data_IF_231806426408
#
_entry.id   IF_231806426408
#
_cell.length_a   1.000
_cell.length_b   1.000
_cell.length_c   1.000
_cell.angle_alpha   90.00
_cell.angle_beta   90.00
_cell.angle_gamma   90.00
#
_symmetry.space_group_name_H-M   'P 1'
#
loop_
_entity.id
_entity.type
_entity.pdbx_description
1 polymer ?
#
# COMPACT_ATOMS: atom_id res chain seq x y z
N UNK A 1 20.46 23.59 -48.05
CA UNK A 1 20.98 22.09 -46.75
C UNK A 1 20.42 22.53 -45.10
N UNK A 2 19.49 22.19 -44.36
CA UNK A 2 19.58 22.53 -42.91
C UNK A 2 19.32 21.05 -42.55
N UNK A 3 20.82 20.81 -41.69
CA UNK A 3 21.63 20.05 -41.02
C UNK A 3 20.74 20.11 -39.40
N UNK A 4 19.67 18.96 -39.29
CA UNK A 4 19.10 19.34 -37.83
C UNK A 4 19.87 17.98 -36.89
N UNK A 5 20.73 18.84 -36.32
CA UNK A 5 21.80 17.51 -35.05
C UNK A 5 20.97 17.26 -34.09
N UNK A 6 20.21 16.12 -34.34
CA UNK A 6 18.94 15.52 -33.29
C UNK A 6 19.82 15.16 -32.29
N UNK A 7 19.78 15.81 -30.68
CA UNK A 7 20.07 15.61 -29.95
C UNK A 7 19.89 14.14 -29.62
N UNK A 8 21.79 13.62 -29.32
CA UNK A 8 22.03 12.62 -28.81
C UNK A 8 21.16 11.53 -27.60
N UNK A 9 20.20 10.84 -27.55
CA UNK A 9 18.95 10.24 -26.81
C UNK A 9 20.35 9.45 -25.99
N UNK A 10 20.28 10.10 -24.68
CA UNK A 10 21.26 9.18 -23.83
C UNK A 10 20.66 8.12 -23.59
N UNK A 11 21.16 7.10 -24.09
CA UNK A 11 21.01 5.44 -23.88
C UNK A 11 21.71 5.66 -22.49
N UNK A 12 20.33 5.57 -21.34
CA UNK A 12 20.56 5.36 -19.70
C UNK A 12 20.96 3.61 -19.94
N UNK A 13 21.81 3.09 -19.85
CA UNK A 13 22.64 1.33 -19.51
C UNK A 13 22.67 0.94 -18.12
N UNK A 14 22.20 -0.06 -18.23
CA UNK A 14 22.75 -0.84 -17.54
C UNK A 14 21.82 -1.65 -16.15
N UNK A 15 21.54 -3.05 -16.13
CA UNK A 15 20.56 -3.52 -14.94
C UNK A 15 20.54 -3.30 -13.65
N UNK A 16 21.67 -2.42 -13.33
CA UNK A 16 21.67 -1.94 -11.71
C UNK A 16 20.76 -0.51 -12.07
N UNK A 17 20.60 0.28 -12.90
CA UNK A 17 19.65 1.31 -13.22
C UNK A 17 18.72 0.93 -13.66
N UNK A 18 18.36 -0.61 -13.71
CA UNK A 18 16.95 -0.98 -14.34
C UNK A 18 16.72 -1.13 -12.55
N UNK A 19 17.08 -1.71 -11.62
CA UNK A 19 16.48 -1.89 -10.64
C UNK A 19 16.08 -0.84 -9.85
N UNK A 20 17.22 0.02 -9.52
CA UNK A 20 17.62 1.08 -8.78
C UNK A 20 16.73 2.18 -9.33
N UNK A 21 17.15 2.04 -10.68
CA UNK A 21 15.92 3.27 -11.52
C UNK A 21 14.18 2.97 -11.64
N UNK A 22 14.37 1.77 -11.23
CA UNK A 22 12.66 1.35 -11.43
C UNK A 22 11.89 1.92 -9.89
N UNK A 23 12.52 1.71 -8.40
CA UNK A 23 11.83 2.38 -7.37
C UNK A 23 11.85 3.67 -7.34
N UNK A 24 13.30 4.37 -8.24
CA UNK A 24 13.07 5.80 -8.20
C UNK A 24 12.11 6.36 -9.34
N UNK A 25 11.87 5.58 -10.34
CA UNK A 25 11.00 6.25 -11.47
C UNK A 25 9.54 6.65 -11.10
N UNK A 26 8.77 7.24 -11.58
CA UNK A 26 7.80 7.61 -11.48
C UNK A 26 6.66 6.37 -11.41
N UNK A 27 6.91 5.66 -12.45
CA UNK A 27 6.55 4.32 -12.71
C UNK A 27 6.48 3.46 -11.80
N UNK A 28 7.54 2.72 -10.89
CA UNK A 28 7.42 2.19 -10.10
C UNK A 28 7.35 2.55 -8.45
N UNK A 29 7.31 3.69 -8.47
CA UNK A 29 6.76 4.42 -7.06
C UNK A 29 4.88 3.84 -7.13
N UNK A 30 4.34 4.12 -9.11
CA UNK A 30 2.99 4.34 -8.84
C UNK A 30 2.49 2.28 -8.60
N UNK A 31 3.21 1.58 -9.11
CA UNK A 31 3.57 0.35 -8.93
C UNK A 31 3.27 -0.35 -7.48
N UNK A 32 4.76 0.45 -6.95
CA UNK A 32 4.71 0.21 -5.14
C UNK A 32 3.80 0.51 -4.43
N UNK A 33 3.35 1.38 -4.22
CA UNK A 33 1.99 2.45 -4.16
C UNK A 33 0.98 1.59 -4.36
N UNK A 34 0.28 0.81 -5.21
CA UNK A 34 -0.70 0.18 -5.83
C UNK A 34 -0.41 -1.31 -5.17
N UNK A 35 0.71 -2.26 -5.06
CA UNK A 35 1.02 -3.44 -4.72
C UNK A 35 0.54 -3.22 -3.17
N UNK A 36 1.31 -2.58 -2.80
CA UNK A 36 1.35 -2.35 -1.29
C UNK A 36 0.12 -1.98 -0.48
N UNK A 37 -0.87 -1.40 -1.47
CA UNK A 37 -2.24 -0.46 -0.87
C UNK A 37 -3.26 -1.96 -1.26
N UNK A 38 -2.95 -2.35 -2.10
CA UNK A 38 -3.93 -4.02 -2.49
C UNK A 38 -3.07 -4.82 -1.26
N UNK A 39 -1.92 -4.85 -0.85
CA UNK A 39 -1.81 -5.80 0.37
C UNK A 39 -2.50 -5.48 1.92
N UNK A 40 -2.20 -4.24 2.01
CA UNK A 40 -2.95 -3.57 2.98
C UNK A 40 -4.20 -3.70 2.81
N UNK A 41 -4.83 -3.71 1.70
CA UNK A 41 -6.82 -3.87 1.83
C UNK A 41 -7.14 -4.70 2.37
N UNK A 42 -6.38 -6.02 1.69
CA UNK A 42 -6.47 -7.48 1.79
C UNK A 42 -5.97 -8.11 3.32
N UNK A 43 -5.58 -6.99 4.02
CA UNK A 43 -5.36 -7.61 5.47
C UNK A 43 -6.36 -6.73 6.28
N UNK A 44 -6.82 -5.63 6.23
CA UNK A 44 -7.97 -5.10 6.78
C UNK A 44 -8.70 -5.72 6.66
N UNK A 45 -9.24 -6.72 5.04
CA UNK A 45 -10.31 -7.46 5.01
C UNK A 45 -10.54 -8.71 6.04
N UNK A 46 -9.29 -9.04 6.00
CA UNK A 46 -8.89 -10.72 7.09
C UNK A 46 -8.92 -10.14 8.48
N UNK A 47 -8.34 -9.02 8.44
CA UNK A 47 -8.39 -8.52 10.09
C UNK A 47 -10.06 -8.21 10.97
N UNK A 48 -10.66 -7.94 9.70
CA UNK A 48 -12.45 -7.28 10.20
C UNK A 48 -13.34 -8.62 10.25
N UNK A 49 -12.72 -9.76 9.23
CA UNK A 49 -13.31 -11.07 9.63
C UNK A 49 -13.05 -11.52 10.97
N UNK A 50 -11.57 -11.44 11.47
CA UNK A 50 -11.67 -11.92 12.49
C UNK A 50 -12.09 -10.93 13.76
N UNK A 51 -11.93 -10.02 13.72
CA UNK A 51 -12.88 -9.50 14.61
C UNK A 51 -14.20 -9.32 14.39
N UNK A 52 -14.86 -10.10 14.13
CA UNK A 52 -16.35 -9.96 13.76
C UNK A 52 -16.87 -11.17 14.33
N UNK A 53 -15.95 -12.71 14.66
CA UNK A 53 -16.05 -13.79 15.43
C UNK A 53 -15.74 -13.15 17.02
N UNK A 54 -16.33 -11.86 17.56
CA UNK A 54 -16.82 -11.65 18.87
C UNK A 54 -18.06 -12.05 18.51
N UNK A 55 -18.88 -11.16 17.85
CA UNK A 55 -20.34 -11.47 17.71
C UNK A 55 -20.59 -12.81 17.27
N UNK A 56 -19.67 -14.33 17.17
CA UNK A 56 -20.45 -15.21 17.19
C UNK A 56 -20.23 -16.29 18.68
N UNK A 57 -19.76 -15.22 19.31
CA UNK A 57 -20.00 -16.18 21.30
C UNK A 57 -19.61 -17.09 21.48
N UNK A 58 -19.75 -17.83 21.97
CA UNK A 58 -19.06 -19.03 22.74
C UNK A 58 -19.44 -20.13 21.89
N UNK A 59 -18.48 -20.83 21.69
CA UNK A 59 -18.42 -22.18 20.15
C UNK A 59 -19.31 -23.31 21.03
N UNK A 60 -20.46 -23.83 20.37
CA UNK A 60 -20.95 -24.81 20.99
C UNK A 60 -20.59 -26.29 21.39
N UNK A 61 -19.15 -26.46 20.71
CA UNK A 61 -18.57 -28.13 20.34
C UNK A 61 -17.33 -27.70 21.66
N UNK A 62 -16.88 -26.69 21.96
CA UNK A 62 -15.60 -26.18 22.67
C UNK A 62 -16.14 -25.44 23.91
N UNK A 63 -17.08 -24.95 24.44
CA UNK A 63 -17.30 -24.17 25.39
C UNK A 63 -16.42 -22.98 25.40
N UNK A 64 -15.89 -22.78 24.29
CA UNK A 64 -14.71 -21.50 24.47
C UNK A 64 -15.01 -19.98 23.08
N UNK A 65 -14.86 -18.95 23.36
CA UNK A 65 -15.28 -17.87 22.74
C UNK A 65 -14.60 -18.25 21.55
N UNK A 66 -15.66 -18.01 20.11
CA UNK A 66 -14.80 -17.91 18.80
C UNK A 66 -13.74 -17.14 18.61
N UNK A 67 -13.69 -15.68 19.01
CA UNK A 67 -12.49 -15.01 19.13
C UNK A 67 -11.11 -15.92 19.57
N UNK A 68 -11.04 -16.78 20.35
CA UNK A 68 -10.02 -16.69 21.39
C UNK A 68 -9.28 -18.19 20.32
N UNK A 69 -10.26 -19.66 20.14
CA UNK A 69 -9.98 -20.27 18.98
C UNK A 69 -9.32 -19.79 17.87
N UNK A 70 -9.93 -18.92 16.94
CA UNK A 70 -9.36 -18.05 16.16
C UNK A 70 -7.79 -17.37 16.36
N UNK A 71 -8.03 -16.56 17.53
CA UNK A 71 -6.60 -16.33 17.81
C UNK A 71 -5.49 -17.75 17.84
N UNK A 72 -5.78 -18.65 18.17
CA UNK A 72 -4.69 -19.60 18.92
C UNK A 72 -4.56 -20.03 17.42
N UNK A 73 -5.18 -20.67 16.52
CA UNK A 73 -5.17 -21.19 15.13
C UNK A 73 -4.49 -20.06 14.18
N UNK A 74 -4.41 -19.26 14.48
CA UNK A 74 -3.58 -18.28 14.20
C UNK A 74 -2.16 -18.26 14.97
N UNK A 75 -2.27 -18.60 16.09
CA UNK A 75 -0.48 -18.93 16.60
C UNK A 75 0.19 -19.58 16.14
N UNK A 76 -0.73 -20.98 15.70
CA UNK A 76 -0.46 -22.41 15.29
C UNK A 76 -0.43 -23.00 13.71
N UNK A 77 -0.32 -21.77 12.56
CA UNK A 77 -0.86 -21.21 11.39
C UNK A 77 0.07 -22.45 10.76
N UNK A 78 1.32 -22.34 11.85
CA UNK A 78 2.89 -23.15 10.65
C UNK A 78 2.68 -24.37 11.53
N UNK A 79 1.84 -24.86 12.32
CA UNK A 79 2.09 -26.06 12.85
C UNK A 79 3.39 -26.71 13.29
N UNK A 80 4.04 -27.73 13.28
CA UNK A 80 5.11 -28.60 13.42
C UNK A 80 6.22 -28.12 13.13
N UNK A 81 5.92 -27.33 12.00
CA UNK A 81 7.17 -26.78 11.19
C UNK A 81 7.74 -25.15 11.12
N UNK A 82 6.98 -24.38 11.65
CA UNK A 82 7.40 -22.93 12.46
C UNK A 82 7.19 -23.19 14.00
N UNK A 83 7.85 -22.39 14.42
CA UNK A 83 7.67 -21.94 16.03
C UNK A 83 6.51 -21.19 16.19
N UNK A 84 5.59 -21.72 17.14
CA UNK A 84 4.25 -20.68 17.56
C UNK A 84 5.14 -19.31 17.79
N UNK A 85 3.71 -18.58 16.73
CA UNK A 85 3.82 -16.75 16.99
C UNK A 85 5.13 -16.37 15.66
N UNK A 86 5.52 -17.43 14.97
CA UNK A 86 6.40 -16.91 14.12
C UNK A 86 6.20 -16.37 12.93
N UNK A 87 5.04 -17.32 12.13
CA UNK A 87 4.33 -16.31 11.32
C UNK A 87 3.84 -14.91 11.25
N UNK A 88 2.97 -14.87 12.50
CA UNK A 88 2.42 -13.52 13.12
C UNK A 88 3.62 -12.45 13.19
N UNK A 89 4.81 -12.81 13.33
CA UNK A 89 5.71 -11.93 13.53
C UNK A 89 6.48 -11.21 12.08
N UNK A 90 6.51 -12.16 11.28
CA UNK A 90 6.29 -12.41 9.90
C UNK A 90 5.90 -11.09 9.67
N UNK A 91 4.15 -11.65 9.09
CA UNK A 91 2.99 -10.77 8.69
C UNK A 91 3.42 -9.24 9.52
N UNK A 92 3.55 -9.30 10.44
CA UNK A 92 3.74 -7.56 11.49
C UNK A 92 4.80 -7.22 10.85
N UNK A 93 6.01 -7.62 10.73
CA UNK A 93 7.01 -6.96 9.85
C UNK A 93 6.82 -6.45 8.79
N UNK A 94 6.18 -7.68 8.38
CA UNK A 94 5.35 -6.98 6.52
C UNK A 94 4.66 -6.03 6.34
N UNK A 95 3.76 -6.26 7.04
CA UNK A 95 2.82 -5.08 7.21
C UNK A 95 3.19 -3.82 7.31
N UNK A 96 4.39 -3.38 8.50
CA UNK A 96 5.15 -2.57 8.86
C UNK A 96 5.34 -2.05 7.64
N UNK A 97 6.42 -2.39 7.07
CA UNK A 97 7.09 -2.38 5.94
C UNK A 97 6.08 -2.29 5.11
N UNK A 98 5.18 -2.71 4.91
CA UNK A 98 4.22 -2.07 3.53
C UNK A 98 3.21 -0.80 3.67
N UNK A 99 3.25 -0.80 5.09
CA UNK A 99 2.75 0.77 5.43
C UNK A 99 3.80 1.56 5.06
N UNK A 100 4.97 1.37 5.63
CA UNK A 100 5.80 2.85 5.49
C UNK A 100 5.98 3.34 3.69
N UNK A 101 6.24 1.88 3.37
CA UNK A 101 6.39 2.29 1.61
C UNK A 101 4.99 2.69 1.09
N UNK A 102 3.55 2.30 1.39
CA UNK A 102 2.59 3.02 0.82
C UNK A 102 2.65 4.54 1.34
N UNK A 103 2.89 4.94 2.49
CA UNK A 103 3.39 6.14 2.64
C UNK A 103 4.22 7.16 1.89
N UNK A 104 5.57 6.56 1.78
CA UNK A 104 6.31 6.89 0.90
C UNK A 104 6.06 7.12 -0.16
N UNK A 105 5.69 6.32 -0.93
CA UNK A 105 4.85 6.42 -2.24
C UNK A 105 4.12 7.30 -2.22
N UNK A 106 3.14 7.44 -1.43
CA UNK A 106 1.69 8.41 -1.78
C UNK A 106 2.92 9.72 -1.49
N UNK A 107 3.57 9.97 -0.23
CA UNK A 107 4.25 11.25 -0.07
C UNK A 107 5.09 11.94 -1.23
N UNK A 108 5.65 10.96 -1.91
CA UNK A 108 6.82 11.40 -2.88
C UNK A 108 6.27 11.61 -4.35
N UNK A 109 5.11 10.59 -4.62
CA UNK A 109 3.98 10.81 -5.61
C UNK A 109 3.30 12.36 -5.38
N UNK A 110 2.95 12.64 -4.41
CA UNK A 110 2.22 14.21 -4.35
C UNK A 110 2.95 15.22 -4.66
N UNK A 111 3.99 15.31 -3.59
CA UNK A 111 5.15 16.49 -4.03
C UNK A 111 5.44 16.26 -4.92
N UNK A 112 5.80 15.19 -6.43
CA UNK A 112 6.13 15.65 -7.44
C UNK A 112 4.76 15.81 -8.52
N UNK A 113 3.92 15.58 -8.38
CA UNK A 113 2.50 16.17 -8.70
C UNK A 113 2.35 17.49 -8.68
N UNK A 114 2.65 18.27 -7.34
CA UNK A 114 2.74 19.77 -6.83
C UNK A 114 3.38 19.76 -7.11
N UNK A 115 5.23 19.68 -7.52
CA UNK A 115 6.12 20.20 -8.43
C UNK A 115 5.31 20.43 -9.76
N UNK A 116 5.21 19.47 -10.48
CA UNK A 116 4.80 19.59 -11.59
C UNK A 116 3.73 20.34 -12.20
N UNK A 117 2.90 20.84 -11.16
CA UNK A 117 1.78 22.21 -11.14
C UNK A 117 2.10 23.52 -11.29
N UNK A 118 3.49 23.88 -11.16
CA UNK A 118 3.87 25.27 -11.26
C UNK A 118 3.11 26.23 -10.52
N UNK A 119 3.09 27.67 -10.84
CA UNK A 119 2.49 28.52 -10.09
C UNK A 119 1.16 28.59 -11.19
N UNK A 120 1.27 28.00 -12.42
CA UNK A 120 -0.13 27.81 -13.27
C UNK A 120 -1.33 27.27 -13.00
N UNK A 121 -2.21 28.23 -12.77
CA UNK A 121 -3.62 28.27 -12.67
C UNK A 121 -3.55 27.04 -13.64
N UNK A 122 -4.66 25.70 -13.45
CA UNK A 122 -4.93 24.82 -14.45
C UNK A 122 -6.26 25.69 -15.54
N UNK A 123 -5.25 25.96 -16.87
CA UNK A 123 -6.44 26.43 -17.91
C UNK A 123 -7.65 26.06 -18.82
N UNK A 124 -8.21 24.54 -18.15
CA UNK A 124 -9.06 23.63 -18.63
C UNK A 124 -10.13 23.34 -17.19
N UNK A 125 -11.09 23.30 -17.44
CA UNK A 125 -12.25 22.77 -16.45
C UNK A 125 -12.09 21.07 -16.98
N UNK A 126 -11.53 20.90 -16.33
CA UNK A 126 -11.31 19.11 -16.18
C UNK A 126 -13.18 18.94 -15.61
N UNK A 127 -13.39 17.80 -16.62
CA UNK A 127 -15.20 17.73 -15.89
C UNK A 127 -14.36 16.33 -15.61
N UNK A 128 -14.99 16.62 -13.97
CA UNK A 128 -14.48 15.29 -13.17
C UNK A 128 -15.40 14.69 -12.30
N UNK A 129 -16.21 13.79 -13.69
CA UNK A 129 -17.47 13.16 -13.18
C UNK A 129 -17.22 12.06 -12.34
N UNK A 130 -17.85 12.05 -11.18
CA UNK A 130 -17.81 10.85 -10.01
C UNK A 130 -16.28 10.82 -9.14
N UNK A 131 -14.66 11.00 -10.09
CA UNK A 131 -14.09 10.21 -9.64
C UNK A 131 -13.45 11.18 -8.52
N UNK A 132 -14.16 12.39 -8.45
CA UNK A 132 -12.83 13.75 -7.20
C UNK A 132 -13.52 13.35 -6.02
N UNK A 133 -14.65 13.25 -5.51
CA UNK A 133 -15.22 12.90 -4.01
C UNK A 133 -13.93 11.70 -3.18
N UNK A 134 -14.11 10.58 -3.95
CA UNK A 134 -13.32 9.80 -3.33
C UNK A 134 -11.07 10.00 -3.49
N UNK A 135 -10.94 10.18 -4.90
CA UNK A 135 -9.35 11.08 -4.71
C UNK A 135 -9.15 12.12 -3.72
N UNK A 136 -9.92 12.97 -3.48
CA UNK A 136 -10.09 14.23 -2.48
C UNK A 136 -9.72 13.54 -1.52
N UNK A 137 -10.85 12.79 -0.43
CA UNK A 137 -10.38 12.00 0.68
C UNK A 137 -9.38 11.38 0.72
N UNK A 138 -8.78 10.18 -0.18
CA UNK A 138 -7.95 9.71 -0.17
C UNK A 138 -6.87 10.44 0.51
N UNK A 139 -6.35 11.54 0.40
CA UNK A 139 -5.33 11.68 1.55
C UNK A 139 -5.50 12.34 2.71
N UNK A 140 -6.92 12.85 2.79
CA UNK A 140 -7.39 13.20 4.57
C UNK A 140 -7.27 11.79 4.85
N UNK A 141 -8.33 10.56 4.09
CA UNK A 141 -8.50 9.44 4.94
C UNK A 141 -6.97 9.32 5.83
N UNK A 142 -5.97 8.86 4.59
CA UNK A 142 -4.79 8.31 5.11
C UNK A 142 -3.90 9.21 6.06
N UNK A 143 -4.09 10.34 6.31
CA UNK A 143 -3.36 11.30 7.46
C UNK A 143 -4.21 10.90 8.41
N UNK A 144 -5.77 10.54 8.87
CA UNK A 144 -6.07 10.46 9.67
C UNK A 144 -5.86 9.01 10.48
N UNK A 145 -5.85 7.96 9.29
CA UNK A 145 -5.57 6.65 9.79
C UNK A 145 -3.88 6.28 10.28
N UNK A 146 -3.10 7.72 10.09
CA UNK A 146 -2.05 7.61 10.35
C UNK A 146 -1.77 8.77 11.85
N UNK A 147 -2.06 9.24 12.08
CA UNK A 147 -2.64 9.87 13.38
C UNK A 147 -3.11 8.90 14.68
N UNK A 148 -4.56 7.74 13.82
CA UNK A 148 -5.10 7.02 15.10
C UNK A 148 -3.49 5.83 14.92
N UNK A 149 -3.18 5.45 13.86
CA UNK A 149 -2.05 4.05 14.37
C UNK A 149 -1.00 4.95 15.40
#
# INVERSE_FOLDING_TARGET
MTTTKRADVQARQGWRSWLGGFFTSSVGLKWLMALTGIGLLLYVLVHMVGNLKIFLGVDPTTGEYQIDLYGEALRDLGGHLVPRTSILWLFRIGLIAMFGIHIYAAAELTARNLKARGRGRYDHKRNYEAVNYANRTMRWGGVIILLFL
#
